data_IF_391639421189
#
_entry.id   IF_391639421189
#
_cell.length_a   1.000
_cell.length_b   1.000
_cell.length_c   1.000
_cell.angle_alpha   90.00
_cell.angle_beta   90.00
_cell.angle_gamma   90.00
#
_symmetry.space_group_name_H-M   'P 1'
#
loop_
_entity.id
_entity.type
_entity.pdbx_description
1 polymer ?
#
# COMPACT_ATOMS: atom_id res chain seq x y z
N UNK A 1 -11.87 8.47 -12.34
CA UNK A 1 -12.41 7.23 -11.59
C UNK A 1 -12.00 7.51 -10.27
N UNK A 2 -13.09 6.96 -9.33
CA UNK A 2 -13.11 7.28 -7.88
C UNK A 2 -12.69 6.55 -7.10
N UNK A 3 -11.94 6.73 -5.73
CA UNK A 3 -11.55 5.77 -4.84
C UNK A 3 -11.71 4.82 -4.19
N UNK A 4 -11.85 3.33 -4.94
CA UNK A 4 -12.33 2.02 -4.40
C UNK A 4 -12.40 1.75 -2.87
N UNK A 5 -13.68 1.64 -2.34
CA UNK A 5 -13.73 1.24 -1.06
C UNK A 5 -14.17 0.06 -0.54
N UNK A 6 -14.30 -0.61 -1.48
CA UNK A 6 -14.54 -2.52 -1.38
C UNK A 6 -13.38 -3.00 -0.99
N UNK A 7 -13.33 -3.96 0.28
CA UNK A 7 -12.45 -4.94 0.86
C UNK A 7 -12.56 -6.25 -0.15
N UNK A 8 -11.24 -6.53 -0.20
CA UNK A 8 -11.47 -8.31 -0.77
C UNK A 8 -10.96 -8.82 0.06
N UNK A 9 -11.42 -10.42 0.15
CA UNK A 9 -11.04 -11.03 1.10
C UNK A 9 -10.03 -11.68 1.16
N UNK A 10 -9.00 -11.73 0.75
CA UNK A 10 -7.23 -11.76 0.98
C UNK A 10 -6.50 -10.62 0.61
N UNK A 11 -5.88 -10.75 1.63
CA UNK A 11 -4.91 -9.12 1.80
C UNK A 11 -4.25 -8.77 0.50
N UNK A 12 -3.65 -9.84 -0.04
CA UNK A 12 -3.07 -9.54 -1.50
C UNK A 12 -3.56 -8.92 -2.74
N UNK A 13 -5.10 -9.16 -2.72
CA UNK A 13 -6.05 -8.56 -3.34
C UNK A 13 -6.54 -7.73 -3.12
N UNK A 14 -6.58 -7.30 -1.64
CA UNK A 14 -6.98 -5.91 -1.33
C UNK A 14 -6.18 -4.76 -1.47
N UNK A 15 -4.89 -4.95 -1.02
CA UNK A 15 -3.51 -4.47 -1.42
C UNK A 15 -3.50 -3.96 -2.74
N UNK A 16 -3.73 -4.67 -3.99
CA UNK A 16 -3.78 -4.69 -4.98
C UNK A 16 -5.18 -3.29 -5.10
N UNK A 17 -6.10 -3.44 -4.66
CA UNK A 17 -6.94 -2.50 -4.83
C UNK A 17 -6.58 -1.18 -4.30
N UNK A 18 -5.77 -1.32 -3.00
CA UNK A 18 -5.11 0.15 -2.30
C UNK A 18 -4.26 0.95 -3.53
N UNK A 19 -3.42 -0.27 -3.96
CA UNK A 19 -1.92 0.11 -5.15
C UNK A 19 -3.15 0.76 -6.19
N UNK A 20 -3.96 0.20 -7.25
CA UNK A 20 -4.58 0.56 -8.24
C UNK A 20 -5.34 2.00 -8.05
N UNK A 21 -5.97 2.32 -6.32
CA UNK A 21 -6.46 3.74 -5.76
C UNK A 21 -5.60 4.56 -5.59
N UNK A 22 -3.83 4.46 -5.50
CA UNK A 22 -2.80 5.13 -5.62
C UNK A 22 -2.47 5.77 -6.80
N UNK A 23 -2.98 4.80 -7.92
CA UNK A 23 -2.36 5.06 -9.35
C UNK A 23 -3.50 6.26 -9.83
N UNK A 24 -4.56 5.69 -9.68
CA UNK A 24 -5.89 6.20 -10.02
C UNK A 24 -5.75 7.72 -9.36
N UNK A 25 -5.33 8.23 -8.51
CA UNK A 25 -5.52 9.19 -7.27
C UNK A 25 -4.16 10.19 -8.19
N UNK A 26 -3.25 9.54 -8.12
CA UNK A 26 -1.96 10.41 -8.09
C UNK A 26 -0.73 9.59 -9.36
N UNK A 27 -1.49 9.06 -10.43
CA UNK A 27 -0.62 8.47 -11.56
C UNK A 27 0.62 7.59 -10.83
N UNK A 28 0.70 6.97 -9.04
CA UNK A 28 2.05 6.30 -9.56
C UNK A 28 1.50 4.97 -9.82
N UNK A 29 2.71 4.66 -10.93
CA UNK A 29 2.36 3.30 -12.09
C UNK A 29 2.74 2.45 -10.93
N UNK A 30 2.08 1.21 -10.78
CA UNK A 30 2.22 0.03 -9.65
C UNK A 30 2.88 -0.83 -10.54
N UNK A 31 4.34 -0.55 -10.40
CA UNK A 31 5.87 -1.54 -10.52
C UNK A 31 5.82 -2.22 -9.58
N UNK A 32 5.57 -2.18 -8.64
CA UNK A 32 5.13 -3.33 -6.85
C UNK A 32 4.12 -3.93 -7.37
N UNK A 33 4.29 -5.20 -6.91
CA UNK A 33 3.08 -6.36 -6.60
C UNK A 33 2.77 -6.51 -5.44
N UNK A 34 1.34 -6.59 -4.85
CA UNK A 34 0.89 -6.87 -3.85
C UNK A 34 1.61 -8.49 -3.45
N UNK A 35 1.79 -9.10 -4.22
CA UNK A 35 2.63 -10.76 -3.72
C UNK A 35 4.06 -10.46 -3.40
N UNK A 36 5.10 -9.44 -3.72
CA UNK A 36 6.07 -8.77 -3.54
C UNK A 36 6.49 -7.99 -2.20
N UNK A 37 5.33 -7.56 -1.92
CA UNK A 37 4.92 -6.60 -0.58
C UNK A 37 4.39 -7.82 0.37
N UNK A 38 3.95 -8.68 0.17
CA UNK A 38 3.38 -10.14 1.12
C UNK A 38 4.06 -11.21 1.14
N UNK A 39 5.14 -11.30 0.70
CA UNK A 39 6.21 -12.08 0.56
C UNK A 39 6.36 -12.83 1.98
N UNK A 40 6.52 -14.12 1.80
CA UNK A 40 6.87 -15.12 3.13
C UNK A 40 5.82 -15.17 4.41
N UNK A 41 4.63 -14.28 4.18
CA UNK A 41 3.80 -14.22 5.24
C UNK A 41 4.19 -12.83 6.43
N UNK A 42 4.79 -12.02 5.82
CA UNK A 42 5.36 -11.10 6.96
C UNK A 42 4.29 -9.94 7.27
N UNK A 43 4.77 -9.26 8.34
CA UNK A 43 3.66 -8.25 8.72
C UNK A 43 4.20 -7.16 7.80
N UNK A 44 3.41 -6.56 6.91
CA UNK A 44 3.53 -5.76 6.45
C UNK A 44 2.92 -3.99 7.26
N UNK A 45 3.89 -3.45 7.44
CA UNK A 45 4.24 -2.23 8.23
C UNK A 45 3.89 -0.54 7.35
N UNK A 46 2.90 -0.48 7.88
CA UNK A 46 2.46 0.98 7.15
C UNK A 46 4.06 2.03 6.65
N UNK A 47 4.91 2.18 7.21
CA UNK A 47 5.71 2.84 6.86
C UNK A 47 6.76 1.96 5.41
N UNK A 48 7.17 0.75 5.47
CA UNK A 48 7.78 0.01 4.45
C UNK A 48 6.67 0.12 3.51
N UNK A 49 5.72 -0.60 3.48
CA UNK A 49 4.80 -0.14 2.45
C UNK A 49 5.24 1.09 1.57
N UNK A 50 5.41 1.80 2.29
CA UNK A 50 5.23 3.69 1.90
C UNK A 50 6.34 3.99 1.03
N UNK A 51 7.44 3.49 1.65
CA UNK A 51 8.87 3.34 1.13
C UNK A 51 8.82 2.38 0.09
N UNK A 52 8.50 1.37 -0.41
CA UNK A 52 8.65 0.53 -1.35
C UNK A 52 7.23 1.15 -2.26
N UNK A 53 6.59 1.62 -2.41
CA UNK A 53 5.62 2.49 -3.06
C UNK A 53 6.24 3.92 -3.81
N UNK A 54 6.85 4.39 -2.90
CA UNK A 54 7.55 5.18 -3.72
C UNK A 54 9.12 4.66 -4.47
N UNK A 55 9.75 3.85 -3.52
CA UNK A 55 10.82 3.92 -4.26
C UNK A 55 10.40 3.13 -6.05
N UNK A 56 9.25 2.01 -5.78
CA UNK A 56 8.86 1.77 -6.96
C UNK A 56 7.86 2.99 -8.06
N UNK A 57 8.28 4.54 -7.95
CA UNK A 57 8.06 5.18 -8.44
C UNK A 57 9.04 6.14 -8.78
N UNK A 58 10.48 5.53 -8.82
CA UNK A 58 11.97 6.41 -8.92
C UNK A 58 11.85 7.37 -7.96
N UNK A 59 10.78 7.64 -6.83
CA UNK A 59 11.25 8.72 -5.84
C UNK A 59 11.91 8.36 -4.73
N UNK A 60 12.65 8.82 -3.75
CA UNK A 60 13.31 8.82 -2.69
C UNK A 60 12.65 9.45 -1.51
N UNK A 61 11.73 8.23 -0.51
CA UNK A 61 11.83 8.65 0.08
C UNK A 61 12.07 9.39 1.01
N UNK A 62 13.15 9.71 1.39
CA UNK A 62 13.48 11.29 2.49
C UNK A 62 13.35 12.37 1.86
N UNK A 63 13.47 12.81 0.90
CA UNK A 63 12.96 13.91 -0.21
C UNK A 63 11.31 13.95 -0.31
N UNK A 64 10.65 13.17 -0.04
CA UNK A 64 9.15 13.15 -0.27
C UNK A 64 8.31 13.32 1.36
N UNK A 65 9.03 13.49 2.60
CA UNK A 65 8.07 13.91 3.14
C UNK A 65 6.49 13.88 3.12
N UNK A 66 5.97 14.62 2.20
CA UNK A 66 4.69 14.88 2.27
C UNK A 66 4.15 13.59 2.01
N UNK A 67 4.58 12.58 0.59
CA UNK A 67 3.78 11.97 -0.06
C UNK A 67 4.03 10.75 0.83
N UNK A 68 5.37 10.88 1.96
CA UNK A 68 5.55 9.90 2.67
C UNK A 68 4.32 9.47 3.96
N UNK A 69 4.07 11.19 4.38
CA UNK A 69 2.43 10.94 5.01
C UNK A 69 1.29 10.90 4.73
N UNK A 70 1.43 11.25 3.22
CA UNK A 70 -0.40 11.06 2.46
C UNK A 70 -0.07 9.40 2.49
N UNK A 71 0.35 8.39 1.89
CA UNK A 71 0.39 7.04 1.26
C UNK A 71 0.35 6.52 2.43
N UNK A 72 1.52 6.89 3.62
CA UNK A 72 0.98 6.18 5.08
C UNK A 72 -0.40 6.29 5.69
N UNK A 73 -0.57 7.85 5.35
CA UNK A 73 -2.26 7.46 6.25
C UNK A 73 -3.56 6.80 5.57
N UNK A 74 -3.13 6.58 4.23
CA UNK A 74 -4.29 6.02 3.07
C UNK A 74 -4.11 4.21 3.83
N UNK A 75 -2.80 3.64 3.70
CA UNK A 75 -2.60 2.56 4.33
C UNK A 75 -3.05 2.28 5.81
N UNK A 76 -2.91 3.24 7.14
CA UNK A 76 -3.33 3.33 8.09
C UNK A 76 -4.57 3.49 8.03
N UNK A 77 -5.31 4.01 7.50
CA UNK A 77 -6.74 4.33 7.32
C UNK A 77 -7.55 3.20 7.01
N UNK A 78 -7.12 1.95 6.26
CA UNK A 78 -7.66 0.98 6.07
C UNK A 78 -6.68 -0.58 6.85
N UNK A 79 -5.95 -0.62 7.24
CA UNK A 79 -4.97 -1.69 7.68
C UNK A 79 -4.79 -1.40 9.44
N UNK A 80 -4.52 -0.38 9.68
CA UNK A 80 -3.79 -0.10 11.05
C UNK A 80 -2.13 0.23 10.73
N UNK A 81 -1.42 0.50 11.64
CA UNK A 81 -0.26 0.16 11.68
C UNK A 81 0.78 -0.38 10.65
N UNK A 82 0.13 -2.04 10.97
CA UNK A 82 0.66 -3.34 10.31
C UNK A 82 -0.80 -4.25 10.07
N UNK A 83 -0.37 -5.08 8.98
CA UNK A 83 -1.04 -5.99 8.34
C UNK A 83 -0.17 -7.25 7.80
N UNK A 84 -0.99 -8.51 8.36
CA UNK A 84 -0.33 -9.90 7.99
C UNK A 84 -1.29 -10.72 7.12
N UNK A 85 -0.96 -11.54 6.15
CA UNK A 85 -2.28 -12.46 5.98
C UNK A 85 -3.05 -13.01 7.18
N UNK A 86 -2.21 -13.81 8.54
CA UNK A 86 -2.66 -14.25 9.30
C UNK A 86 -3.63 -13.11 10.55
N UNK A 87 -3.68 -12.04 10.20
CA UNK A 87 -4.23 -11.08 11.40
C UNK A 87 -5.49 -10.20 10.15
N UNK A 88 -5.40 -11.04 9.30
CA UNK A 88 -6.33 -10.01 8.02
C UNK A 88 -7.60 -10.69 7.99
N UNK A 89 -8.77 -10.36 8.57
CA UNK A 89 -10.07 -10.60 8.58
C UNK A 89 -10.37 -8.72 8.29
N UNK A 90 -11.79 -8.67 7.92
CA UNK A 90 -12.50 -7.47 7.46
C UNK A 90 -13.87 -7.55 8.48
#
# INVERSE_FOLDING_TARGET
>A
MGWNRERAPKLVDDLNILLENLDVEWGFTNQISAADLAANGETIRALDFTKAVLVANGMKPEDKTNWMRQIKRKFVSRYGQSVSTASYGF
#
